data_IF_142453952596
#
_entry.id   IF_142453952596
#
_cell.length_a   1.000
_cell.length_b   1.000
_cell.length_c   1.000
_cell.angle_alpha   90.00
_cell.angle_beta   90.00
_cell.angle_gamma   90.00
#
_symmetry.space_group_name_H-M   'P 1'
#
loop_
_entity.id
_entity.type
_entity.pdbx_description
1 polymer ?
#
# COMPACT_ATOMS: atom_id res chain seq x y z
N UNK A 1 10.70 19.32 -28.71
CA UNK A 1 9.52 19.99 -27.51
C UNK A 1 9.04 19.10 -26.88
N UNK A 2 7.82 18.29 -27.55
CA UNK A 2 7.22 17.26 -26.99
C UNK A 2 8.00 15.57 -25.99
N UNK A 3 9.31 15.36 -26.60
CA UNK A 3 9.54 14.28 -25.82
C UNK A 3 10.42 14.81 -25.32
N UNK A 4 10.98 16.01 -25.28
CA UNK A 4 11.54 16.98 -23.70
C UNK A 4 10.88 16.94 -22.45
N UNK A 5 9.59 17.14 -22.93
CA UNK A 5 8.42 17.19 -21.73
C UNK A 5 8.35 16.12 -21.22
N UNK A 6 8.26 15.24 -22.01
CA UNK A 6 7.72 14.00 -21.43
C UNK A 6 9.27 13.41 -20.43
N UNK A 7 10.00 13.44 -21.25
CA UNK A 7 11.45 13.13 -20.16
C UNK A 7 11.66 13.90 -18.96
N UNK A 8 11.14 15.29 -18.72
CA UNK A 8 11.04 15.89 -17.71
C UNK A 8 9.99 15.09 -16.75
N UNK A 9 8.80 15.36 -17.15
CA UNK A 9 7.57 14.11 -16.29
C UNK A 9 8.08 12.70 -16.14
N UNK A 10 8.53 12.14 -16.33
CA UNK A 10 9.52 10.97 -16.50
C UNK A 10 10.23 10.90 -14.98
N UNK A 11 11.11 11.48 -15.58
CA UNK A 11 12.41 12.56 -14.52
C UNK A 11 11.74 12.84 -13.24
N UNK A 12 10.84 13.52 -13.18
CA UNK A 12 9.90 14.20 -11.69
C UNK A 12 9.23 12.42 -11.04
N UNK A 13 8.70 11.76 -11.86
CA UNK A 13 7.79 10.54 -12.00
C UNK A 13 8.66 9.70 -11.11
N UNK A 14 10.03 9.37 -11.92
CA UNK A 14 11.22 8.67 -10.89
C UNK A 14 11.66 8.99 -9.72
N UNK A 15 11.86 10.37 -9.56
CA UNK A 15 11.96 11.10 -8.30
C UNK A 15 11.29 10.93 -7.30
N UNK A 16 9.23 11.27 -7.71
CA UNK A 16 8.72 11.13 -6.97
C UNK A 16 8.71 9.18 -6.45
N UNK A 17 9.07 8.36 -6.99
CA UNK A 17 8.58 7.15 -6.97
C UNK A 17 10.19 6.70 -5.89
N UNK A 18 11.56 7.11 -6.06
CA UNK A 18 12.41 7.21 -5.41
C UNK A 18 12.22 7.86 -3.70
N UNK A 19 11.57 8.81 -4.04
CA UNK A 19 11.26 9.38 -2.41
C UNK A 19 9.96 8.73 -1.67
N UNK A 20 8.98 8.03 -2.58
CA UNK A 20 8.19 7.25 -1.89
C UNK A 20 9.19 5.83 -0.93
N UNK A 21 9.89 5.46 -1.95
CA UNK A 21 10.83 4.36 -1.58
C UNK A 21 11.40 4.72 0.04
N UNK A 22 12.08 5.62 0.21
CA UNK A 22 12.34 6.22 1.92
C UNK A 22 11.64 6.44 2.44
N UNK A 23 10.24 7.01 1.68
CA UNK A 23 9.22 6.59 3.04
C UNK A 23 8.85 5.63 3.39
N UNK A 24 8.93 4.25 2.57
CA UNK A 24 8.49 2.99 2.73
C UNK A 24 9.65 2.44 3.75
N UNK A 25 11.26 2.70 3.39
CA UNK A 25 11.99 1.93 4.35
C UNK A 25 11.82 2.75 6.21
N UNK A 26 11.45 4.08 5.80
CA UNK A 26 11.43 4.93 6.96
C UNK A 26 10.22 3.98 7.52
N UNK A 27 9.12 3.82 7.11
CA UNK A 27 7.91 2.72 7.40
C UNK A 27 8.47 2.04 8.24
N UNK A 28 9.07 1.42 7.36
CA UNK A 28 9.84 -0.47 8.33
C UNK A 28 10.54 0.04 9.45
N UNK A 29 11.30 1.25 9.91
CA UNK A 29 12.09 1.75 10.78
C UNK A 29 10.96 1.91 12.08
N UNK A 30 10.23 2.71 12.13
CA UNK A 30 9.37 3.00 12.66
C UNK A 30 8.35 1.73 13.38
N UNK A 31 7.66 1.29 12.23
CA UNK A 31 7.53 -0.08 12.54
C UNK A 31 7.94 -0.97 13.66
N UNK A 32 9.56 -1.53 13.57
CA UNK A 32 9.90 -2.49 14.57
C UNK A 32 10.32 -1.40 15.47
N UNK A 33 10.09 0.01 15.80
CA UNK A 33 10.60 0.94 16.89
C UNK A 33 8.86 1.20 17.35
N UNK A 34 7.78 0.95 17.12
CA UNK A 34 6.40 0.82 17.89
C UNK A 34 6.17 2.02 17.70
N UNK A 35 6.43 3.27 16.84
CA UNK A 35 6.08 4.65 17.21
C UNK A 35 5.19 4.81 16.39
N UNK A 36 4.19 4.94 17.00
CA UNK A 36 2.76 5.30 16.35
C UNK A 36 2.56 6.65 15.36
N UNK A 37 2.97 7.75 16.73
CA UNK A 37 2.92 8.51 16.15
C UNK A 37 3.56 9.35 14.97
N UNK A 38 5.07 8.86 14.96
CA UNK A 38 5.43 9.02 13.92
C UNK A 38 5.10 8.36 12.27
N UNK A 39 4.45 7.12 12.64
CA UNK A 39 3.97 6.28 11.65
C UNK A 39 2.74 7.33 10.87
N UNK A 40 1.67 7.92 12.09
CA UNK A 40 0.69 8.87 11.28
C UNK A 40 1.41 10.11 10.46
N UNK A 41 2.70 10.57 10.75
CA UNK A 41 3.22 11.41 10.12
C UNK A 41 3.68 10.69 8.84
N UNK A 42 4.38 10.00 8.50
CA UNK A 42 4.68 9.00 7.71
C UNK A 42 3.72 8.95 6.80
N UNK A 43 2.12 8.07 7.32
CA UNK A 43 1.22 8.01 6.17
C UNK A 43 0.74 9.46 5.88
N UNK A 44 0.65 10.29 6.27
CA UNK A 44 0.80 12.01 5.55
C UNK A 44 1.51 11.86 4.36
N UNK A 45 2.85 11.70 4.40
CA UNK A 45 3.84 12.26 3.81
C UNK A 45 3.18 11.16 2.07
N UNK A 46 3.11 10.01 2.73
CA UNK A 46 2.66 9.16 1.88
C UNK A 46 1.51 8.79 0.85
N UNK A 47 0.92 9.21 1.45
CA UNK A 47 -0.63 10.28 0.59
C UNK A 47 -0.44 11.66 -0.31
N UNK A 48 0.70 12.21 0.55
CA UNK A 48 0.61 13.43 -0.16
C UNK A 48 1.72 12.99 -1.43
N UNK A 49 2.59 12.43 -1.76
CA UNK A 49 3.22 11.39 -2.82
C UNK A 49 2.48 10.99 -3.71
N UNK A 50 1.52 10.09 -3.32
CA UNK A 50 0.81 8.93 -4.06
C UNK A 50 -0.32 10.59 -4.93
N UNK A 51 -0.41 11.16 -4.41
CA UNK A 51 -1.58 12.21 -4.97
C UNK A 51 -0.64 12.88 -5.83
N UNK A 52 0.66 13.04 -5.70
CA UNK A 52 1.86 13.94 -6.66
C UNK A 52 1.86 13.14 -8.12
N UNK A 53 1.98 11.24 -7.87
CA UNK A 53 2.29 10.54 -8.54
C UNK A 53 1.20 10.71 -9.64
N UNK A 54 0.41 10.50 -9.23
CA UNK A 54 -1.51 10.58 -9.47
C UNK A 54 -1.34 11.62 -10.71
N UNK A 55 -0.87 12.65 -10.28
CA UNK A 55 -1.15 14.00 -11.30
C UNK A 55 -0.13 14.43 -12.16
N UNK A 56 1.26 13.83 -12.01
CA UNK A 56 2.19 13.63 -12.77
C UNK A 56 1.83 12.78 -13.84
N UNK A 57 1.69 11.40 -13.45
CA UNK A 57 0.96 10.14 -14.32
C UNK A 57 -0.08 10.67 -15.21
N UNK A 58 -1.07 11.69 -15.00
CA UNK A 58 -2.31 12.32 -15.98
C UNK A 58 -1.18 12.96 -17.05
N UNK A 59 -0.54 13.83 -16.44
CA UNK A 59 0.29 14.57 -17.35
C UNK A 59 0.92 13.78 -18.63
N UNK A 60 1.79 12.76 -17.66
CA UNK A 60 2.99 11.31 -18.90
C UNK A 60 1.87 11.18 -19.90
N UNK A 61 0.72 10.86 -19.64
CA UNK A 61 -0.54 10.13 -20.43
C UNK A 61 -1.10 11.01 -21.45
N UNK A 62 -1.18 12.49 -21.45
CA UNK A 62 -1.38 13.67 -21.96
C UNK A 62 -0.22 13.51 -22.98
N UNK A 63 0.85 13.49 -22.67
CA UNK A 63 2.46 13.94 -23.13
C UNK A 63 2.68 12.32 -24.28
N UNK A 64 2.43 11.44 -23.93
CA UNK A 64 2.12 10.18 -24.08
C UNK A 64 1.03 9.81 -25.55
N UNK A 65 -0.03 10.37 -25.41
CA UNK A 65 -0.71 10.71 -26.36
C UNK A 65 -0.35 11.33 -27.56
N UNK A 66 -0.32 12.73 -27.57
CA UNK A 66 0.34 13.85 -28.21
C UNK A 66 1.65 13.44 -28.62
N UNK A 67 2.47 12.29 -28.39
CA UNK A 67 3.76 12.24 -29.14
C UNK A 67 3.41 11.18 -29.63
N UNK A 68 2.54 10.32 -29.81
CA UNK A 68 2.43 8.97 -30.53
C UNK A 68 1.51 9.29 -31.26
N UNK A 69 0.33 10.06 -31.30
CA UNK A 69 -0.66 10.57 -32.16
C UNK A 69 -1.76 9.34 -31.81
N UNK A 70 -1.95 8.76 -31.21
CA UNK A 70 -3.12 7.67 -30.81
C UNK A 70 -3.34 7.70 -29.33
N UNK A 71 -4.87 7.15 -29.20
CA UNK A 71 -5.33 7.13 -28.24
C UNK A 71 -5.11 5.94 -27.06
N UNK A 72 -4.87 4.83 -27.67
CA UNK A 72 -4.60 4.00 -27.14
C UNK A 72 -3.04 3.09 -27.23
N UNK A 73 -2.85 2.41 -26.39
CA UNK A 73 -1.31 1.98 -25.99
C UNK A 73 -0.66 3.11 -25.92
N UNK A 74 -0.88 4.00 -25.08
CA UNK A 74 -0.02 4.96 -24.28
C UNK A 74 0.85 4.58 -23.26
N UNK A 75 1.98 3.34 -23.48
CA UNK A 75 2.40 2.45 -22.90
C UNK A 75 4.51 3.54 -23.17
N UNK A 76 5.38 3.07 -22.30
CA UNK A 76 6.60 3.75 -22.29
C UNK A 76 7.32 2.97 -23.43
N UNK A 77 7.03 1.57 -23.45
CA UNK A 77 7.45 0.97 -24.86
C UNK A 77 7.37 1.13 -25.80
N UNK A 78 5.85 2.18 -25.72
CA UNK A 78 5.42 2.14 -27.27
C UNK A 78 6.18 3.71 -27.67
N UNK A 79 6.11 4.57 -26.50
CA UNK A 79 7.32 5.38 -26.88
C UNK A 79 8.54 6.00 -27.05
N UNK A 80 9.25 4.42 -26.33
CA UNK A 80 10.90 3.85 -27.08
C UNK A 80 10.82 3.45 -28.31
N UNK A 81 9.69 2.90 -28.72
CA UNK A 81 9.62 1.98 -30.09
C UNK A 81 9.42 3.22 -31.64
N UNK A 82 9.04 4.46 -31.27
CA UNK A 82 8.57 5.85 -31.71
C UNK A 82 9.94 6.73 -32.04
N UNK A 83 10.34 6.65 -30.45
CA UNK A 83 11.65 7.63 -30.59
C UNK A 83 12.60 6.95 -31.43
N UNK A 84 13.57 8.01 -31.88
CA UNK A 84 14.86 7.56 -32.49
C UNK A 84 15.94 8.50 -31.80
N UNK A 85 17.36 7.74 -32.43
CA UNK A 85 18.57 8.18 -31.99
C UNK A 85 18.82 8.57 -30.13
N UNK A 86 19.35 9.64 -29.47
CA UNK A 86 20.00 9.70 -28.64
C UNK A 86 18.28 9.86 -27.40
N UNK A 87 17.07 9.97 -28.22
CA UNK A 87 16.11 10.48 -27.18
C UNK A 87 15.53 8.87 -26.96
N UNK A 88 15.33 7.63 -27.88
CA UNK A 88 15.34 6.36 -27.65
C UNK A 88 15.98 5.79 -26.38
N UNK A 89 18.02 5.57 -26.13
CA UNK A 89 18.89 5.74 -25.47
C UNK A 89 17.99 6.49 -23.93
N UNK A 90 17.87 7.35 -23.93
CA UNK A 90 17.74 8.01 -22.57
C UNK A 90 16.22 7.38 -22.37
N UNK A 91 14.79 7.02 -22.96
CA UNK A 91 13.65 6.96 -22.46
C UNK A 91 13.50 5.11 -21.85
N UNK A 92 14.89 4.63 -22.86
CA UNK A 92 15.45 2.91 -22.22
C UNK A 92 16.25 2.87 -21.06
N UNK A 93 16.81 3.83 -21.15
CA UNK A 93 17.31 4.32 -19.50
C UNK A 93 16.39 4.48 -18.20
N UNK A 94 15.54 5.48 -18.75
CA UNK A 94 14.69 6.08 -17.41
C UNK A 94 13.60 4.95 -17.59
N UNK A 95 13.41 4.25 -18.43
CA UNK A 95 12.55 2.55 -18.17
C UNK A 95 13.05 1.59 -17.39
N UNK A 96 14.69 1.79 -17.67
CA UNK A 96 15.15 0.56 -16.67
C UNK A 96 15.62 0.74 -14.86
N UNK A 97 15.67 2.04 -15.19
CA UNK A 97 15.39 2.86 -13.77
C UNK A 97 14.49 2.96 -12.90
N UNK A 98 13.18 3.13 -13.37
CA UNK A 98 11.74 3.15 -13.03
C UNK A 98 11.58 1.73 -12.80
N UNK A 99 12.04 0.63 -13.52
CA UNK A 99 11.72 -0.89 -13.53
C UNK A 99 12.18 -0.97 -11.91
N UNK A 100 13.80 -0.89 -11.86
CA UNK A 100 14.48 -1.17 -10.67
C UNK A 100 13.82 -0.65 -9.35
N UNK A 101 13.26 0.64 -9.26
CA UNK A 101 12.94 1.19 -8.62
C UNK A 101 11.47 0.77 -8.09
N UNK A 102 10.80 0.76 -8.88
CA UNK A 102 9.29 -0.21 -8.86
C UNK A 102 9.80 -1.59 -8.38
N UNK A 103 10.83 -2.57 -8.73
CA UNK A 103 10.39 -3.45 -7.66
C UNK A 103 11.45 -3.27 -6.20
N UNK A 104 12.06 -2.15 -5.94
CA UNK A 104 12.39 -2.06 -4.34
C UNK A 104 11.10 -1.53 -3.84
N UNK A 105 10.07 -0.71 -4.26
CA UNK A 105 9.17 -0.35 -4.31
C UNK A 105 8.52 -1.07 -3.60
N UNK A 106 8.06 -2.18 -4.10
CA UNK A 106 7.37 -3.67 -4.04
C UNK A 106 7.66 -3.91 -3.10
N UNK A 107 9.09 -4.08 -2.85
CA UNK A 107 9.45 -5.22 -1.95
C UNK A 107 9.43 -4.52 -0.82
N UNK A 108 9.69 -3.40 -0.55
CA UNK A 108 9.55 -2.60 0.70
C UNK A 108 8.08 -2.82 1.16
N UNK A 109 6.81 -2.24 0.57
CA UNK A 109 5.82 -2.35 0.60
C UNK A 109 5.15 -3.69 1.04
N UNK A 110 5.74 -4.87 0.83
CA UNK A 110 5.49 -6.09 1.37
C UNK A 110 5.59 -6.36 2.59
N UNK A 111 7.24 -5.90 2.48
CA UNK A 111 7.99 -6.23 3.75
C UNK A 111 6.88 -5.44 5.13
N UNK A 112 6.72 -4.12 5.00
CA UNK A 112 5.56 -3.44 5.72
C UNK A 112 4.61 -4.15 5.98
N UNK A 113 4.06 -4.99 4.47
CA UNK A 113 2.38 -4.96 5.17
C UNK A 113 3.26 -6.46 6.17
N UNK A 114 3.85 -7.17 5.70
CA UNK A 114 3.66 -8.96 6.26
C UNK A 114 4.48 -8.11 8.15
N UNK A 115 5.31 -6.73 8.40
CA UNK A 115 5.51 -6.88 9.80
C UNK A 115 4.14 -6.13 10.72
N UNK A 116 3.81 -5.03 9.94
CA UNK A 116 2.09 -4.78 10.12
C UNK A 116 1.33 -6.27 10.55
N UNK A 117 1.56 -7.00 9.91
CA UNK A 117 0.48 -8.10 10.35
C UNK A 117 0.93 -8.84 11.23
N UNK A 118 1.58 -9.51 11.09
CA UNK A 118 2.66 -9.65 12.17
C UNK A 118 2.65 -9.08 13.58
N UNK A 119 2.39 -8.19 14.19
CA UNK A 119 2.70 -6.95 14.75
C UNK A 119 1.45 -7.03 15.37
N UNK A 120 -0.26 -6.84 14.62
CA UNK A 120 -1.32 -7.62 14.89
C UNK A 120 -1.81 -9.26 15.35
N UNK A 121 -0.91 -9.60 14.90
CA UNK A 121 -0.95 -11.05 15.41
C UNK A 121 -0.73 -10.98 16.88
N UNK A 122 0.56 -10.33 17.15
CA UNK A 122 1.14 -10.89 18.70
C UNK A 122 0.40 -9.77 19.55
N UNK A 123 -0.19 -8.83 18.49
CA UNK A 123 -1.18 -7.81 20.05
C UNK A 123 -2.66 -8.77 20.16
N UNK A 124 -3.24 -9.66 18.99
CA UNK A 124 -4.59 -10.62 19.35
C UNK A 124 -4.13 -11.77 20.24
N UNK A 125 -2.99 -12.40 20.37
CA UNK A 125 -2.51 -13.40 21.03
C UNK A 125 -2.40 -12.67 22.53
N UNK A 126 -1.56 -11.96 22.78
CA UNK A 126 -1.52 -11.35 23.75
C UNK A 126 -2.76 -10.78 24.62
N UNK A 127 -3.63 -10.16 23.89
CA UNK A 127 -4.95 -10.29 24.63
C UNK A 127 -5.60 -11.19 24.89
N UNK A 128 -5.68 -12.30 23.98
CA UNK A 128 -6.21 -13.69 24.18
C UNK A 128 -5.57 -14.13 25.30
N UNK A 129 -4.12 -14.40 25.43
CA UNK A 129 -3.64 -14.92 26.47
C UNK A 129 -4.22 -14.09 28.09
N UNK A 130 -4.50 -12.87 27.77
CA UNK A 130 -4.71 -11.84 28.98
C UNK A 130 -6.05 -11.70 29.71
N UNK A 131 -7.01 -11.80 28.55
CA UNK A 131 -8.32 -12.37 28.74
C UNK A 131 -8.72 -13.53 29.24
N UNK A 132 -9.26 -13.26 30.85
CA UNK A 132 -9.78 -14.59 31.66
C UNK A 132 -10.83 -15.28 30.04
N UNK A 133 -10.31 -16.68 29.60
CA UNK A 133 -10.90 -17.99 29.85
C UNK A 133 -12.56 -18.11 30.73
N UNK A 134 -13.40 -18.00 30.13
CA UNK A 134 -14.70 -17.71 30.99
C UNK A 134 -14.64 -19.62 30.87
N UNK A 135 -14.14 -19.84 31.47
CA UNK A 135 -14.48 -21.32 32.48
C UNK A 135 -15.61 -21.23 33.15
N UNK A 136 -16.38 -21.51 32.47
CA UNK A 136 -17.95 -21.63 32.97
C UNK A 136 -17.75 -22.83 33.73
N UNK A 137 -17.68 -22.93 34.92
CA UNK A 137 -17.45 -23.79 35.73
C UNK A 137 -18.92 -23.62 36.80
N UNK A 138 -20.09 -24.27 35.76
CA UNK A 138 -20.83 -24.35 36.00
C UNK A 138 -21.22 -25.50 37.23
N UNK A 139 -20.36 -24.91 38.55
CA UNK A 139 -20.68 -26.16 39.26
C UNK A 139 -22.43 -25.92 39.76
N UNK A 140 -23.13 -27.00 39.00
CA UNK A 140 -24.80 -27.49 38.67
C UNK A 140 -24.82 -28.26 40.22
N UNK A 141 -25.21 -27.56 41.36
CA UNK A 141 -25.94 -27.89 42.32
C UNK A 141 -27.17 -28.85 41.65
N UNK A 142 -26.81 -30.13 42.68
CA UNK A 142 -28.07 -31.53 41.99
C UNK A 142 -29.38 -31.11 42.69
N UNK A 143 -29.94 -29.73 43.26
CA UNK A 143 -30.77 -29.59 43.79
C UNK A 143 -31.10 -28.53 43.68
N UNK A 144 -31.88 -27.97 42.40
CA UNK A 144 -32.60 -27.45 41.78
C UNK A 144 -33.78 -27.68 41.05
N UNK A 145 -34.41 -28.76 40.64
CA UNK A 145 -35.74 -28.87 40.29
C UNK A 145 -37.04 -27.80 40.20
N UNK A 146 -37.07 -27.29 38.97
CA UNK A 146 -37.87 -26.10 38.67
C UNK A 146 -37.75 -24.90 37.92
N UNK A 147 -37.66 -25.13 36.88
CA UNK A 147 -37.76 -24.09 36.02
C UNK A 147 -37.30 -23.61 34.34
N UNK A 148 -38.07 -23.77 33.30
CA UNK A 148 -37.92 -24.07 32.07
C UNK A 148 -37.24 -23.49 31.20
N UNK A 149 -36.21 -24.15 30.34
CA UNK A 149 -35.55 -23.57 29.60
C UNK A 149 -36.35 -23.30 28.47
N UNK A 150 -36.11 -21.78 28.14
CA UNK A 150 -36.38 -21.17 26.87
C UNK A 150 -35.91 -19.77 26.10
N UNK A 151 -34.74 -20.13 24.75
CA UNK A 151 -34.40 -19.38 23.87
C UNK A 151 -34.41 -18.50 24.47
N UNK A 152 -33.55 -17.42 24.89
CA UNK A 152 -33.15 -16.28 24.07
C UNK A 152 -31.63 -16.36 23.88
N UNK A 153 -31.61 -17.44 22.85
CA UNK A 153 -30.50 -16.77 22.15
C UNK A 153 -31.11 -15.69 20.95
N UNK A 154 -30.48 -14.54 21.50
CA UNK A 154 -30.55 -13.10 20.66
C UNK A 154 -29.11 -12.89 20.19
N UNK A 155 -29.02 -13.29 19.01
CA UNK A 155 -28.33 -13.18 18.25
C UNK A 155 -27.65 -11.98 18.19
N UNK A 156 -26.40 -11.71 18.52
CA UNK A 156 -25.65 -10.08 18.32
C UNK A 156 -24.72 -10.05 17.29
N UNK A 157 -24.75 -11.17 16.43
CA UNK A 157 -24.08 -10.98 15.45
C UNK A 157 -24.98 -11.09 13.94
N UNK A 158 -25.04 -9.36 13.54
CA UNK A 158 -25.18 -9.05 12.24
C UNK A 158 -24.04 -8.36 11.90
N UNK A 159 -23.56 -9.11 11.03
CA UNK A 159 -22.15 -8.67 10.11
C UNK A 159 -22.05 -8.75 8.92
N UNK A 160 -23.04 -8.03 7.98
CA UNK A 160 -22.92 -7.86 6.52
C UNK A 160 -23.72 -6.32 6.88
N UNK A 161 -22.84 -5.58 6.40
CA UNK A 161 -22.53 -4.67 4.93
C UNK A 161 -21.80 -3.55 5.11
#
# INVERSE_FOLDING_TARGET
MVVEKLMNTLDKLLQLHENLYQVALQKTDYLKQNNVEELKELLKKEQMFAQAIKQIETERIQLSAEFLNREQDLTLSACIEKAEGKHKEKLEQVASDFSKTMDKLKAANQLNRELTHQALQFVSISLDMLMPQENITNYQRPDASNAPSDKLRRSLFDSQA
#
